data_IF_063795707032
#
_entry.id   IF_063795707032
#
_cell.length_a   1.000
_cell.length_b   1.000
_cell.length_c   1.000
_cell.angle_alpha   90.00
_cell.angle_beta   90.00
_cell.angle_gamma   90.00
#
_symmetry.space_group_name_H-M   'P 1'
#
loop_
_entity.id
_entity.type
_entity.pdbx_description
1 polymer ?
#
# COMPACT_ATOMS: atom_id res chain seq x y z
N UNK A 1 58.71 22.82 16.29
CA UNK A 1 58.21 21.97 14.62
C UNK A 1 57.12 21.03 15.05
N UNK A 2 57.33 20.37 15.81
CA UNK A 2 56.62 18.81 16.08
C UNK A 2 55.34 18.88 16.58
N UNK A 3 55.39 20.26 17.36
CA UNK A 3 53.80 20.51 18.21
C UNK A 3 52.98 21.01 17.34
N UNK A 4 53.30 21.85 15.97
CA UNK A 4 52.66 22.25 15.09
C UNK A 4 51.58 21.52 14.05
N UNK A 5 52.92 20.25 14.02
CA UNK A 5 52.36 19.63 12.47
C UNK A 5 51.36 18.27 13.54
N UNK A 6 51.08 17.95 15.02
CA UNK A 6 50.57 17.40 15.46
C UNK A 6 49.04 18.14 15.61
N UNK A 7 49.25 19.14 15.99
CA UNK A 7 47.73 20.26 15.55
C UNK A 7 47.01 20.39 14.52
N UNK A 8 48.16 20.70 13.42
CA UNK A 8 47.80 20.22 12.18
C UNK A 8 47.04 19.27 11.95
N UNK A 9 47.42 17.69 12.01
CA UNK A 9 46.84 16.75 12.04
C UNK A 9 45.76 16.56 12.79
N UNK A 10 45.81 17.16 13.84
CA UNK A 10 44.16 16.59 14.54
C UNK A 10 43.28 17.70 14.05
N UNK A 11 43.65 18.83 13.61
CA UNK A 11 42.32 19.47 12.96
C UNK A 11 41.84 18.99 11.86
N UNK A 12 42.48 18.45 11.17
CA UNK A 12 42.60 17.59 9.65
C UNK A 12 41.86 16.27 9.89
N UNK A 13 41.79 15.46 10.92
CA UNK A 13 41.68 14.29 11.59
C UNK A 13 40.02 14.54 12.00
N UNK A 14 39.81 15.88 12.56
CA UNK A 14 38.44 16.29 13.42
C UNK A 14 37.22 16.67 11.87
N UNK A 15 38.02 17.23 10.65
CA UNK A 15 37.25 17.62 9.68
C UNK A 15 37.31 16.52 8.73
N UNK A 16 37.80 15.44 8.69
CA UNK A 16 37.57 14.10 8.18
C UNK A 16 36.31 14.03 8.75
N UNK A 17 35.98 13.76 10.18
CA UNK A 17 34.69 12.84 11.13
C UNK A 17 33.73 13.93 10.68
N UNK A 18 33.39 15.19 10.50
CA UNK A 18 32.50 15.61 9.94
C UNK A 18 32.21 15.96 8.52
N UNK A 19 32.74 15.46 7.85
CA UNK A 19 32.57 14.99 6.12
C UNK A 19 31.91 13.71 6.28
N UNK A 20 32.12 12.44 7.31
CA UNK A 20 31.60 11.52 6.59
C UNK A 20 30.02 11.19 7.50
N UNK A 21 30.07 12.51 8.31
CA UNK A 21 28.35 12.14 9.16
C UNK A 21 27.44 12.55 8.62
N UNK A 22 27.63 13.10 7.09
CA UNK A 22 26.69 13.52 6.13
C UNK A 22 25.57 12.45 5.48
N UNK A 23 26.06 11.28 5.71
CA UNK A 23 25.00 9.87 5.21
C UNK A 23 24.09 9.71 6.13
N UNK A 24 22.89 10.43 5.49
CA UNK A 24 21.43 9.79 5.79
C UNK A 24 21.45 8.21 5.22
N UNK A 25 21.21 7.54 6.39
CA UNK A 25 20.82 6.41 5.42
C UNK A 25 19.27 5.98 5.97
N UNK A 26 18.53 5.98 4.46
CA UNK A 26 17.28 5.81 4.50
C UNK A 26 16.91 4.50 4.12
N UNK A 27 15.84 4.14 5.36
CA UNK A 27 15.45 2.82 5.24
C UNK A 27 14.32 2.55 4.90
N UNK A 28 13.52 3.93 4.32
CA UNK A 28 12.16 3.53 3.81
C UNK A 28 11.70 4.66 2.24
N UNK A 29 11.04 4.47 1.25
CA UNK A 29 11.14 5.33 0.60
C UNK A 29 10.20 6.51 0.80
N UNK A 30 10.78 7.45 -0.10
CA UNK A 30 10.30 9.34 0.07
C UNK A 30 8.43 8.81 -0.06
N UNK A 31 7.87 9.85 1.00
CA UNK A 31 6.45 9.88 0.61
C UNK A 31 5.99 10.19 -0.71
N UNK A 32 5.16 9.77 -1.24
CA UNK A 32 4.18 10.03 -2.55
C UNK A 32 2.80 10.28 -2.32
N UNK A 33 2.57 11.49 -2.73
CA UNK A 33 0.85 11.88 -2.52
C UNK A 33 0.13 11.27 -3.73
N UNK A 34 0.75 11.15 -4.93
CA UNK A 34 -0.29 10.29 -6.13
C UNK A 34 -0.66 8.81 -5.07
N UNK A 35 0.68 8.36 -4.76
CA UNK A 35 0.47 6.74 -4.17
C UNK A 35 -0.49 6.57 -3.02
N UNK A 36 -0.51 7.79 -1.90
CA UNK A 36 -1.03 8.24 -0.82
C UNK A 36 -3.03 8.42 -1.56
N UNK A 37 -3.52 9.24 -2.22
CA UNK A 37 -4.59 9.37 -2.87
C UNK A 37 -4.77 8.00 -3.11
N UNK A 38 -3.94 7.53 -4.76
CA UNK A 38 -4.41 6.34 -5.17
C UNK A 38 -5.16 4.92 -4.08
N UNK A 39 -3.90 4.52 -3.06
CA UNK A 39 -4.40 4.03 -2.08
C UNK A 39 -5.86 4.41 -1.59
N UNK A 40 -5.91 5.80 -0.99
CA UNK A 40 -7.78 5.32 -0.85
C UNK A 40 -9.01 5.77 -1.65
N UNK A 41 -8.31 6.38 -2.72
CA UNK A 41 -9.52 5.48 -4.02
C UNK A 41 -10.06 4.77 -4.34
N UNK A 42 -8.83 3.31 -4.00
CA UNK A 42 -8.82 1.86 -4.52
C UNK A 42 -9.94 1.63 -3.11
N UNK A 43 -9.71 2.10 -2.28
CA UNK A 43 -10.08 1.71 -1.12
C UNK A 43 -11.88 1.92 -0.67
N UNK A 44 -11.95 3.10 -1.16
CA UNK A 44 -13.30 4.04 -1.49
C UNK A 44 -14.16 3.42 -2.30
N UNK A 45 -13.60 2.52 -3.68
CA UNK A 45 -14.10 1.93 -4.69
C UNK A 45 -14.43 0.43 -4.15
N UNK A 46 -13.84 -0.19 -3.18
CA UNK A 46 -14.02 -1.41 -2.49
C UNK A 46 -15.19 -1.35 -1.72
N UNK A 47 -15.20 0.02 -0.96
CA UNK A 47 -16.15 0.20 -0.14
C UNK A 47 -17.49 0.22 -0.43
N UNK A 48 -17.37 1.12 -1.95
CA UNK A 48 -18.69 1.40 -2.55
C UNK A 48 -19.13 -0.08 -3.66
N UNK A 49 -18.22 -0.70 -3.83
CA UNK A 49 -18.63 -2.37 -4.52
C UNK A 49 -19.39 -3.21 -3.32
N UNK A 50 -19.14 -3.12 -2.03
CA UNK A 50 -19.40 -4.02 -0.87
C UNK A 50 -20.76 -3.62 -0.32
N UNK A 51 -21.07 -1.87 -0.58
CA UNK A 51 -22.16 -1.16 -0.46
C UNK A 51 -23.26 -1.62 -1.04
N UNK A 52 -23.23 -2.06 -2.41
CA UNK A 52 -23.93 -1.97 -3.71
C UNK A 52 -24.22 -3.44 -3.39
N UNK A 53 -23.38 -4.60 -3.24
CA UNK A 53 -23.65 -5.89 -2.80
C UNK A 53 -25.04 -6.07 -1.62
N UNK A 54 -24.98 -5.18 -0.40
CA UNK A 54 -25.39 -4.84 0.46
C UNK A 54 -26.83 -4.62 0.46
N UNK A 55 -26.78 -3.61 -0.47
CA UNK A 55 -28.12 -2.46 -1.13
C UNK A 55 -29.10 -3.96 -2.17
N UNK A 56 -28.11 -4.69 -2.75
CA UNK A 56 -28.98 -5.84 -3.40
C UNK A 56 -29.33 -7.37 -2.79
N UNK A 57 -30.23 -7.29 -3.39
CA UNK A 57 -31.14 -8.98 -2.78
C UNK A 57 -29.99 -9.80 -2.97
N UNK A 58 -30.21 -10.63 -1.87
CA UNK A 58 -29.37 -12.27 -2.35
C UNK A 58 -29.72 -12.61 -3.31
N UNK A 59 -30.24 -12.96 -4.02
CA UNK A 59 -31.18 -13.35 -4.77
C UNK A 59 -30.94 -13.05 -6.19
N UNK A 60 -30.49 -11.53 -6.52
CA UNK A 60 -30.10 -10.66 -7.72
C UNK A 60 -28.22 -10.74 -7.25
N UNK A 61 -27.58 -11.08 -6.04
CA UNK A 61 -26.22 -10.82 -6.57
C UNK A 61 -25.61 -12.00 -6.93
N UNK A 62 -26.09 -11.70 -8.34
CA UNK A 62 -25.47 -13.06 -8.94
C UNK A 62 -24.12 -12.40 -9.31
N UNK A 63 -22.66 -13.35 -9.90
CA UNK A 63 -21.44 -12.79 -10.26
C UNK A 63 -21.40 -12.17 -11.44
N UNK A 64 -22.11 -12.63 -12.22
CA UNK A 64 -22.45 -12.00 -14.12
C UNK A 64 -22.82 -10.44 -13.50
N UNK A 65 -23.28 -9.99 -12.84
CA UNK A 65 -24.02 -8.56 -12.42
C UNK A 65 -23.09 -7.75 -11.94
N UNK A 66 -22.19 -8.25 -11.40
CA UNK A 66 -20.77 -7.80 -10.32
C UNK A 66 -19.58 -8.07 -10.91
N UNK A 67 -19.17 -8.81 -12.47
CA UNK A 67 -17.92 -8.85 -12.70
C UNK A 67 -16.98 -7.79 -13.28
N UNK A 68 -17.76 -6.78 -13.84
CA UNK A 68 -17.30 -5.36 -14.05
C UNK A 68 -16.76 -4.60 -13.17
N UNK A 69 -17.33 -4.77 -12.47
CA UNK A 69 -16.35 -4.51 -10.86
C UNK A 69 -15.56 -4.80 -10.15
N UNK A 70 -15.51 -5.96 -10.13
CA UNK A 70 -14.20 -7.37 -9.70
C UNK A 70 -13.16 -6.60 -10.68
N UNK A 71 -13.67 -6.64 -12.07
CA UNK A 71 -12.02 -6.34 -13.26
C UNK A 71 -11.11 -4.93 -13.01
N UNK A 72 -12.56 -3.70 -13.14
CA UNK A 72 -11.83 -2.38 -12.39
C UNK A 72 -10.81 -2.61 -11.37
N UNK A 73 -11.42 -3.18 -10.65
CA UNK A 73 -10.60 -2.68 -9.20
C UNK A 73 -9.30 -4.10 -9.28
N UNK A 74 -9.51 -4.62 -9.69
CA UNK A 74 -8.42 -5.70 -9.94
C UNK A 74 -7.37 -5.00 -10.74
N UNK A 75 -7.68 -4.90 -11.98
CA UNK A 75 -6.55 -3.47 -12.75
C UNK A 75 -5.95 -2.37 -11.70
N UNK A 76 -6.75 -2.16 -10.83
CA UNK A 76 -6.19 -0.61 -10.16
C UNK A 76 -5.12 -1.12 -8.89
N UNK A 77 -6.22 -2.21 -8.13
CA UNK A 77 -4.66 -3.23 -7.49
C UNK A 77 -3.34 -3.58 -8.08
N UNK A 78 -3.52 -4.13 -9.38
CA UNK A 78 -2.41 -4.29 -10.27
C UNK A 78 -1.68 -3.40 -10.55
N UNK A 79 -1.99 -1.78 -10.56
CA UNK A 79 -1.55 -0.61 -11.08
C UNK A 79 -0.68 -0.02 -9.55
N UNK A 80 -1.61 -0.08 -8.62
CA UNK A 80 -0.73 0.23 -7.72
C UNK A 80 0.48 -0.76 -6.93
N UNK A 81 0.71 -2.03 -7.66
CA UNK A 81 1.68 -2.49 -7.24
C UNK A 81 2.67 -2.58 -8.19
N UNK A 82 2.37 -2.11 -9.42
CA UNK A 82 3.31 -1.57 -10.00
C UNK A 82 3.89 -0.61 -9.94
N UNK A 83 3.10 0.38 -9.65
CA UNK A 83 3.82 1.97 -9.38
C UNK A 83 4.60 1.78 -7.58
N UNK A 84 4.04 1.14 -6.78
CA UNK A 84 4.81 0.80 -5.51
C UNK A 84 6.88 -0.14 -5.46
N UNK A 85 6.58 -1.20 -7.01
CA UNK A 85 7.67 -1.88 -6.98
C UNK A 85 8.89 -0.69 -8.20
N UNK A 86 8.23 -0.22 -8.86
CA UNK A 86 9.41 1.21 -9.13
C UNK A 86 10.22 1.67 -8.21
N UNK A 87 9.59 1.61 -7.15
CA UNK A 87 10.24 2.62 -5.88
C UNK A 87 11.15 1.78 -5.49
N UNK A 88 12.24 2.55 -4.72
CA UNK A 88 13.31 1.92 -4.17
C UNK A 88 12.77 1.94 -2.69
N UNK A 89 12.97 0.43 -1.91
CA UNK A 89 12.71 0.76 -0.29
C UNK A 89 11.52 0.81 -0.01
N UNK A 90 10.70 0.00 -1.04
CA UNK A 90 9.49 0.13 -1.33
C UNK A 90 8.53 -1.69 -1.04
N UNK A 91 9.38 -2.34 -0.74
CA UNK A 91 8.78 -3.65 -0.52
C UNK A 91 7.70 -4.30 -0.04
N UNK A 92 7.79 -3.77 1.26
CA UNK A 92 6.91 -3.60 2.32
C UNK A 92 5.05 -2.98 1.89
N UNK A 93 5.29 -1.72 1.39
CA UNK A 93 4.21 -1.31 0.70
C UNK A 93 3.64 -2.11 -0.71
N UNK A 94 4.97 -2.20 -1.25
CA UNK A 94 4.38 -3.57 -2.30
C UNK A 94 3.49 -4.66 -1.79
N UNK A 95 3.95 -5.41 -1.00
CA UNK A 95 3.80 -6.37 -0.28
C UNK A 95 2.22 -6.51 -0.09
N UNK A 96 1.93 -5.14 0.90
CA UNK A 96 0.52 -4.88 1.39
C UNK A 96 -0.17 -4.84 0.15
N UNK A 97 0.04 -3.91 -0.70
CA UNK A 97 -1.18 -4.29 -1.83
C UNK A 97 -0.85 -5.27 -3.11
N UNK A 98 -0.20 -6.00 -2.65
CA UNK A 98 -0.52 -8.00 -2.99
C UNK A 98 -1.28 -8.57 -2.27
N UNK A 99 -1.05 -8.25 -0.90
CA UNK A 99 -2.29 -8.52 0.17
C UNK A 99 -3.58 -8.25 -0.74
N UNK A 100 -3.62 -7.28 -0.76
CA UNK A 100 -5.35 -6.68 -1.41
C UNK A 100 -6.01 -7.34 -2.34
N UNK A 101 -4.64 -7.26 -3.36
CA UNK A 101 -4.76 -8.40 -4.60
C UNK A 101 -5.42 -9.50 -4.09
N UNK A 102 -4.46 -10.54 -3.29
CA UNK A 102 -5.13 -11.82 -2.98
C UNK A 102 -6.13 -11.86 -2.43
N UNK A 103 -6.53 -11.21 -1.58
CA UNK A 103 -8.12 -11.09 -0.81
C UNK A 103 -8.88 -10.75 -2.24
N UNK A 104 -8.99 -9.95 -2.76
CA UNK A 104 -9.57 -9.32 -4.01
C UNK A 104 -10.34 -10.64 -4.81
N UNK A 105 -9.11 -11.50 -5.53
CA UNK A 105 -9.24 -12.55 -6.03
C UNK A 105 -9.81 -13.73 -5.54
N UNK A 106 -9.46 -13.76 -4.32
CA UNK A 106 -10.64 -14.91 -3.80
C UNK A 106 -11.63 -14.81 -3.09
N UNK A 107 -12.61 -13.33 -3.14
CA UNK A 107 -13.60 -12.74 -3.22
C UNK A 107 -14.19 -13.25 -4.16
N UNK A 108 -13.74 -12.61 -5.41
CA UNK A 108 -14.10 -12.66 -7.11
C UNK A 108 -14.12 -14.22 -7.58
N UNK A 109 -13.29 -15.01 -7.08
CA UNK A 109 -13.33 -16.92 -7.08
C UNK A 109 -14.45 -17.17 -6.56
N UNK A 110 -14.93 -16.84 -4.98
CA UNK A 110 -15.62 -17.47 -4.18
C UNK A 110 -17.40 -16.52 -4.62
N UNK A 111 -17.51 -15.14 -5.16
CA UNK A 111 -18.63 -14.80 -5.87
C UNK A 111 -19.24 -15.88 -6.97
N UNK A 112 -18.13 -16.41 -7.71
CA UNK A 112 -17.77 -16.93 -9.05
C UNK A 112 -18.76 -18.15 -8.70
N UNK A 113 -18.12 -18.93 -8.24
CA UNK A 113 -18.49 -20.49 -7.53
C UNK A 113 -19.49 -21.04 -6.91
N UNK A 114 -20.10 -19.40 -5.88
CA UNK A 114 -21.25 -19.78 -5.40
C UNK A 114 -22.67 -19.07 -6.09
N UNK A 115 -22.08 -17.94 -7.03
CA UNK A 115 -23.18 -17.02 -7.58
C UNK A 115 -23.71 -16.40 -6.61
N UNK A 116 -23.42 -16.13 -5.21
CA UNK A 116 -23.91 -15.14 -4.80
C UNK A 116 -23.21 -14.63 -3.27
N UNK A 117 -23.28 -13.82 -2.53
CA UNK A 117 -22.30 -13.68 -1.43
C UNK A 117 -23.45 -13.17 -0.05
N UNK A 118 -23.13 -13.74 1.07
CA UNK A 118 -24.20 -13.20 2.06
C UNK A 118 -23.93 -12.21 2.76
N UNK A 119 -24.65 -11.22 3.41
CA UNK A 119 -24.35 -10.28 4.09
C UNK A 119 -23.45 -10.18 5.41
N UNK A 120 -23.42 -11.74 6.20
CA UNK A 120 -22.09 -11.46 7.04
C UNK A 120 -20.81 -11.88 6.19
N UNK A 121 -20.50 -12.11 5.00
CA UNK A 121 -19.09 -12.36 4.27
C UNK A 121 -19.01 -11.30 4.21
N UNK A 122 -19.70 -10.15 2.86
CA UNK A 122 -19.31 -9.02 2.59
C UNK A 122 -19.33 -8.18 4.19
N UNK A 123 -20.29 -8.16 5.03
CA UNK A 123 -19.57 -7.36 5.90
C UNK A 123 -17.86 -7.76 6.81
N UNK A 124 -17.84 -8.79 7.28
CA UNK A 124 -16.42 -9.72 7.12
C UNK A 124 -15.17 -8.70 6.16
N UNK A 125 -15.50 -9.05 4.93
CA UNK A 125 -14.50 -9.07 3.64
C UNK A 125 -14.43 -7.25 3.86
N UNK A 126 -15.29 -6.75 3.79
CA UNK A 126 -15.37 -4.90 3.30
C UNK A 126 -14.29 -4.42 4.97
N UNK A 127 -14.24 -5.03 6.14
CA UNK A 127 -13.72 -4.72 7.29
C UNK A 127 -12.29 -5.08 7.04
N UNK A 128 -12.53 -6.34 6.47
CA UNK A 128 -11.29 -6.98 6.42
C UNK A 128 -9.64 -5.50 5.38
N UNK A 129 -10.55 -5.15 4.22
CA UNK A 129 -10.03 -4.34 3.40
C UNK A 129 -9.88 -3.04 4.03
N UNK A 130 -10.71 -2.42 4.60
CA UNK A 130 -10.51 -1.11 5.46
C UNK A 130 -8.88 -1.30 6.52
N UNK A 131 -9.39 -2.50 6.70
CA UNK A 131 -7.77 -2.58 7.78
C UNK A 131 -6.85 -2.61 6.78
N UNK A 132 -6.75 -3.23 6.30
CA UNK A 132 -5.17 -3.57 4.86
C UNK A 132 -5.06 -1.80 4.12
N UNK A 133 -6.08 -1.21 3.94
CA UNK A 133 -6.28 -0.01 2.76
C UNK A 133 -5.67 1.20 4.43
N UNK A 134 -6.07 1.16 5.67
CA UNK A 134 -5.99 1.89 6.30
C UNK A 134 -4.29 1.83 6.92
N UNK A 135 -3.79 0.55 7.07
CA UNK A 135 -2.16 0.07 7.18
C UNK A 135 -1.52 1.11 6.06
N UNK A 136 -1.55 0.68 4.95
CA UNK A 136 -1.24 1.05 3.75
C UNK A 136 -0.63 2.82 3.96
N UNK A 137 -2.50 3.47 4.09
CA UNK A 137 -2.53 4.89 3.94
C UNK A 137 -1.11 4.97 4.84
N UNK A 138 -1.51 4.74 6.31
CA UNK A 138 -0.75 4.97 7.47
C UNK A 138 0.53 5.18 6.94
N UNK A 139 1.06 3.85 6.53
CA UNK A 139 2.56 3.03 5.94
C UNK A 139 3.57 4.44 4.62
N UNK A 140 2.35 4.77 4.19
CA UNK A 140 2.73 5.87 2.85
C UNK A 140 2.82 6.83 3.62
N UNK A 141 1.94 7.63 4.97
CA UNK A 141 2.08 9.00 5.44
C UNK A 141 3.53 9.03 6.42
N UNK A 142 3.77 7.70 7.11
CA UNK A 142 4.68 8.27 8.06
C UNK A 142 5.79 8.45 7.24
N UNK A 143 6.06 8.13 5.78
CA UNK A 143 7.33 8.39 5.21
C UNK A 143 7.46 10.05 4.67
N UNK A 144 6.84 10.94 5.17
CA UNK A 144 6.89 12.14 5.39
C UNK A 144 7.62 12.42 6.24
N UNK A 145 8.00 11.77 7.09
CA UNK A 145 8.74 12.11 8.66
C UNK A 145 10.36 11.81 8.30
#
# INVERSE_FOLDING_TARGET
MQSLIYKVCVQFLFALVIVTSGCRVQFVADYDENIHKEIIRISEEIDMFYTILLETLVSERTYEDFKENYLVIEVDLRSLILQNKVRPLNEESTRQAEIALELWLDDKEQHKENNSVSDFIISQHRNQFQRVFLAMAIGESVKEE
#
